data_IF_589920901580
#
_entry.id   IF_589920901580
#
_cell.length_a   1.000
_cell.length_b   1.000
_cell.length_c   1.000
_cell.angle_alpha   90.00
_cell.angle_beta   90.00
_cell.angle_gamma   90.00
#
_symmetry.space_group_name_H-M   'P 1'
#
loop_
_entity.id
_entity.type
_entity.pdbx_description
1 polymer ?
#
# COMPACT_ATOMS: atom_id res chain seq x y z
N UNK A 1 12.90 -1.20 8.17
CA UNK A 1 12.86 -1.98 9.97
C UNK A 1 11.86 -2.42 10.18
N UNK A 2 10.26 -1.98 9.88
CA UNK A 2 9.08 -2.77 10.59
C UNK A 2 8.95 -4.24 9.33
N UNK A 3 9.00 -4.19 8.51
CA UNK A 3 9.28 -5.66 7.78
C UNK A 3 9.76 -6.51 7.98
N UNK A 4 10.79 -6.39 9.35
CA UNK A 4 11.52 -7.29 9.72
C UNK A 4 10.80 -7.79 11.18
N UNK A 5 10.24 -6.97 11.69
CA UNK A 5 9.47 -7.05 13.25
C UNK A 5 8.07 -8.13 12.67
N UNK A 6 7.26 -7.68 11.41
CA UNK A 6 6.35 -8.96 11.31
C UNK A 6 6.83 -10.50 11.14
N UNK A 7 7.93 -10.70 10.78
CA UNK A 7 8.40 -11.79 10.54
C UNK A 7 9.21 -12.37 11.91
N UNK A 8 9.76 -11.39 12.85
CA UNK A 8 10.27 -11.98 13.66
C UNK A 8 8.49 -12.19 14.97
N UNK A 9 7.92 -11.51 14.63
CA UNK A 9 6.23 -11.56 15.58
C UNK A 9 5.70 -13.49 14.93
N UNK A 10 5.67 -13.57 13.70
CA UNK A 10 5.41 -15.11 12.94
C UNK A 10 5.86 -15.98 13.48
N UNK A 11 7.88 -15.92 13.48
CA UNK A 11 8.55 -16.59 13.56
C UNK A 11 8.32 -17.28 15.02
N UNK A 12 7.98 -16.28 16.12
CA UNK A 12 7.78 -16.42 17.56
C UNK A 12 6.48 -16.96 17.86
N UNK A 13 5.44 -16.85 16.85
CA UNK A 13 4.37 -17.54 17.13
C UNK A 13 4.44 -19.05 16.36
N UNK A 14 5.57 -19.61 16.17
CA UNK A 14 5.99 -20.67 15.52
C UNK A 14 6.10 -21.06 14.49
N UNK A 15 5.51 -20.07 13.58
CA UNK A 15 5.47 -20.57 11.75
C UNK A 15 6.69 -20.45 11.58
N UNK A 16 6.89 -21.35 10.71
CA UNK A 16 8.02 -21.78 9.73
C UNK A 16 8.45 -21.47 8.60
N UNK A 17 9.25 -20.69 8.10
CA UNK A 17 9.32 -20.09 6.46
C UNK A 17 10.29 -21.21 6.08
N UNK A 18 10.25 -21.76 4.44
CA UNK A 18 11.37 -22.15 4.04
C UNK A 18 12.45 -21.42 4.30
N UNK A 19 13.91 -21.84 3.65
CA UNK A 19 14.91 -21.19 3.89
C UNK A 19 15.16 -20.71 2.33
N UNK A 20 15.01 -19.61 2.18
CA UNK A 20 14.65 -18.60 0.89
C UNK A 20 16.10 -17.49 0.96
N UNK A 21 16.33 -17.21 -0.26
CA UNK A 21 17.21 -16.13 -0.79
C UNK A 21 16.56 -15.39 -2.02
N UNK A 22 16.66 -13.99 -1.55
CA UNK A 22 15.91 -13.05 -2.47
C UNK A 22 16.39 -11.54 -2.08
N UNK A 23 15.17 -11.32 -3.52
CA UNK A 23 15.83 -9.66 -3.13
C UNK A 23 14.74 -8.96 -2.97
N UNK A 24 14.31 -8.22 -1.58
CA UNK A 24 13.36 -6.97 -1.51
C UNK A 24 13.59 -5.73 -1.83
N UNK A 25 12.71 -5.36 -2.12
CA UNK A 25 12.40 -3.80 -3.04
C UNK A 25 12.13 -3.13 -1.95
N UNK A 26 12.35 -2.22 -1.20
CA UNK A 26 11.94 -0.93 -0.24
C UNK A 26 11.68 0.24 -0.61
N UNK A 27 11.85 0.56 -1.99
CA UNK A 27 11.95 1.54 -2.31
C UNK A 27 9.95 1.91 -2.91
N UNK A 28 9.85 3.46 -2.72
CA UNK A 28 8.25 3.55 -3.12
C UNK A 28 8.13 3.18 -4.64
N UNK A 29 9.09 3.63 -6.23
CA UNK A 29 8.73 2.86 -7.14
C UNK A 29 9.18 1.93 -7.64
N UNK A 30 9.29 1.04 -7.10
CA UNK A 30 9.93 -0.11 -7.76
C UNK A 30 11.59 -0.33 -7.80
N UNK A 31 12.35 -1.58 -7.95
CA UNK A 31 14.09 -0.64 -8.50
C UNK A 31 14.42 -1.39 -9.71
N UNK A 32 13.28 -2.16 -10.46
CA UNK A 32 12.76 -2.57 -11.89
C UNK A 32 12.76 -1.62 -12.79
N UNK A 33 13.21 -0.08 -12.71
CA UNK A 33 12.70 0.97 -12.84
C UNK A 33 13.54 1.38 -14.92
N UNK A 34 14.45 0.43 -15.57
CA UNK A 34 15.38 1.30 -15.87
C UNK A 34 15.72 0.54 -17.08
N UNK A 35 15.06 -0.89 -17.05
CA UNK A 35 15.53 -2.22 -18.04
C UNK A 35 14.13 -2.65 -18.63
N UNK A 36 14.30 -3.46 -19.76
CA UNK A 36 13.13 -3.73 -20.51
C UNK A 36 13.05 -5.32 -19.77
N UNK A 37 13.84 -5.66 -18.98
CA UNK A 37 13.71 -6.93 -18.06
C UNK A 37 14.60 -6.45 -16.49
N UNK A 38 13.55 -7.32 -15.41
CA UNK A 38 14.56 -7.02 -14.44
C UNK A 38 15.71 -8.25 -13.98
N UNK A 39 17.04 -7.94 -13.78
CA UNK A 39 18.00 -8.80 -13.79
C UNK A 39 17.91 -9.89 -12.89
N UNK A 40 17.18 -9.66 -11.91
CA UNK A 40 16.88 -11.11 -11.07
C UNK A 40 15.36 -10.84 -10.32
N UNK A 41 14.94 -11.99 -9.85
CA UNK A 41 13.29 -11.81 -9.09
C UNK A 41 13.23 -10.78 -8.28
N UNK A 42 12.84 -9.53 -7.73
CA UNK A 42 12.75 -8.71 -7.32
C UNK A 42 11.16 -8.93 -6.47
N UNK A 43 10.91 -8.77 -5.62
CA UNK A 43 9.75 -8.79 -4.24
C UNK A 43 10.00 -7.40 -4.02
N UNK A 44 8.72 -6.80 -3.78
CA UNK A 44 8.25 -5.49 -3.70
C UNK A 44 7.09 -5.71 -3.38
N UNK A 45 6.88 -4.01 -2.58
CA UNK A 45 5.25 -3.73 -2.16
C UNK A 45 4.26 -2.92 -3.18
N UNK A 46 4.58 -2.64 -4.08
CA UNK A 46 4.01 -2.00 -5.01
C UNK A 46 4.76 -2.35 -6.52
N UNK A 47 3.90 -2.06 -7.65
CA UNK A 47 3.90 -2.82 -8.79
C UNK A 47 3.03 -1.71 -9.91
N UNK A 48 3.74 -1.52 -11.15
CA UNK A 48 2.95 -0.90 -11.85
C UNK A 48 1.87 -1.70 -13.60
N UNK A 49 0.91 -1.93 -13.29
CA UNK A 49 0.09 -2.64 -13.85
C UNK A 49 0.29 -2.19 -15.67
N UNK A 50 0.72 -2.92 -16.37
CA UNK A 50 1.58 -3.12 -17.61
C UNK A 50 0.03 -3.51 -18.62
N UNK A 51 -0.50 -2.80 -18.78
CA UNK A 51 -1.51 -2.07 -19.99
C UNK A 51 -2.62 -0.94 -19.85
N UNK A 52 -1.14 -0.25 -20.91
CA UNK A 52 -1.06 1.50 -21.16
C UNK A 52 -2.94 1.74 -21.99
N UNK A 53 -3.08 0.46 -22.83
CA UNK A 53 -4.56 1.22 -23.02
C UNK A 53 -5.49 1.01 -22.06
N UNK A 54 -5.80 0.63 -20.76
CA UNK A 54 -6.58 0.98 -19.74
C UNK A 54 -6.40 2.24 -18.78
N UNK A 55 -4.98 2.46 -19.33
CA UNK A 55 -4.34 3.64 -18.32
C UNK A 55 -4.48 5.12 -19.68
N UNK A 56 -5.68 5.50 -20.66
CA UNK A 56 -5.24 5.99 -21.86
C UNK A 56 -4.72 7.32 -21.14
N UNK A 57 -5.36 7.90 -19.63
CA UNK A 57 -4.94 9.38 -19.23
C UNK A 57 -3.54 9.11 -18.92
N UNK A 58 -2.70 8.39 -18.58
CA UNK A 58 -1.83 8.15 -18.06
C UNK A 58 -0.21 8.56 -19.02
N UNK A 59 0.79 9.37 -18.45
CA UNK A 59 1.69 9.31 -19.14
C UNK A 59 3.12 8.36 -17.85
N UNK A 60 3.24 7.65 -18.58
CA UNK A 60 4.33 6.88 -17.41
C UNK A 60 5.64 7.45 -17.83
N UNK A 61 6.48 7.89 -16.54
CA UNK A 61 7.75 8.68 -16.69
C UNK A 61 8.92 7.23 -16.41
N UNK A 62 7.99 6.00 -15.76
CA UNK A 62 9.10 4.80 -15.64
C UNK A 62 8.70 3.86 -16.19
N UNK A 63 9.92 2.94 -17.03
CA UNK A 63 8.91 1.63 -18.01
C UNK A 63 9.40 0.97 -16.64
N UNK A 64 8.25 0.20 -16.22
CA UNK A 64 8.39 -1.11 -15.47
C UNK A 64 8.96 -2.29 -16.57
N UNK A 65 10.35 -2.90 -15.68
CA UNK A 65 10.44 -3.84 -16.38
C UNK A 65 9.52 -5.06 -15.93
N UNK A 66 9.66 -6.44 -16.59
CA UNK A 66 8.77 -7.66 -16.65
C UNK A 66 7.75 -8.05 -15.09
N UNK A 67 7.99 -6.96 -14.30
CA UNK A 67 6.98 -6.88 -12.77
C UNK A 67 7.73 -8.00 -11.96
N UNK A 68 7.61 -7.18 -10.73
CA UNK A 68 7.89 -7.52 -9.73
C UNK A 68 7.20 -8.54 -9.00
N UNK A 69 7.71 -9.34 -7.68
CA UNK A 69 6.39 -10.46 -6.97
C UNK A 69 6.18 -9.34 -5.64
N UNK A 70 4.68 -9.23 -5.78
CA UNK A 70 4.37 -8.19 -5.21
C UNK A 70 4.01 -9.32 -3.95
N UNK A 71 4.52 -8.42 -2.25
CA UNK A 71 3.68 -8.99 -1.29
C UNK A 71 3.47 -7.72 -0.14
N UNK A 72 2.73 -7.98 0.38
CA UNK A 72 1.82 -7.22 1.57
C UNK A 72 3.18 -6.61 2.15
N UNK A 73 2.43 -5.23 2.58
CA UNK A 73 3.48 -4.71 3.41
C UNK A 73 3.15 -5.05 4.31
N UNK A 74 3.90 -5.08 4.90
CA UNK A 74 4.71 -5.70 6.58
C UNK A 74 5.03 -4.29 7.52
N UNK A 75 5.12 -3.31 6.92
CA UNK A 75 5.69 -2.36 7.73
C UNK A 75 4.50 -1.80 8.34
N UNK A 76 3.27 -1.57 8.02
CA UNK A 76 2.22 -1.60 9.16
C UNK A 76 2.02 -2.88 9.94
N UNK A 77 1.76 -2.61 11.51
CA UNK A 77 0.90 -3.71 12.02
C UNK A 77 -0.43 -4.20 11.50
N UNK A 78 -0.16 -5.41 10.59
CA UNK A 78 -1.78 -5.82 10.63
C UNK A 78 -3.20 -5.02 10.54
N UNK A 79 -3.75 -4.53 10.50
CA UNK A 79 -4.93 -4.09 11.16
C UNK A 79 -5.89 -4.99 10.89
N UNK A 80 -5.86 -5.99 11.64
CA UNK A 80 -6.69 -7.24 12.09
C UNK A 80 -7.77 -6.83 13.07
N UNK A 81 -8.07 -5.42 13.23
CA UNK A 81 -9.11 -5.08 13.69
C UNK A 81 -10.18 -3.77 12.65
N UNK A 82 -11.17 -4.05 12.83
CA UNK A 82 -12.44 -3.95 11.83
C UNK A 82 -12.30 -2.64 13.23
N UNK A 83 -12.48 -1.82 12.24
CA UNK A 83 -12.78 0.03 12.56
C UNK A 83 -14.87 0.25 12.37
N UNK A 84 -15.15 -0.43 13.05
CA UNK A 84 -17.22 0.43 13.01
C UNK A 84 -17.50 1.18 13.10
N UNK A 85 -18.29 2.36 13.06
CA UNK A 85 -19.02 3.13 13.56
C UNK A 85 -20.31 3.28 13.33
N UNK A 86 -21.19 3.40 13.81
CA UNK A 86 -23.02 3.78 13.45
C UNK A 86 -23.28 4.69 12.25
N UNK A 87 -23.22 4.63 10.92
CA UNK A 87 -23.61 5.05 10.07
C UNK A 87 -23.99 6.53 10.08
N UNK A 88 -25.37 6.52 11.33
CA UNK A 88 -26.05 7.50 11.44
C UNK A 88 -25.13 8.52 12.41
N UNK A 89 -24.10 7.97 12.73
CA UNK A 89 -23.17 8.94 13.90
C UNK A 89 -21.94 9.60 12.56
N UNK A 90 -21.85 8.81 11.48
CA UNK A 90 -20.75 9.32 10.41
C UNK A 90 -21.24 10.80 9.59
N UNK A 91 -20.02 11.40 9.11
CA UNK A 91 -19.83 13.08 9.02
C UNK A 91 -20.05 12.78 7.45
N UNK A 92 -21.15 13.08 6.30
CA UNK A 92 -21.08 12.87 5.12
C UNK A 92 -20.17 13.76 4.31
N UNK A 93 -18.81 13.50 4.57
CA UNK A 93 -17.57 14.27 4.45
C UNK A 93 -16.51 13.15 3.77
N UNK A 94 -15.87 13.60 3.07
CA UNK A 94 -14.55 12.36 2.56
C UNK A 94 -13.29 13.28 3.41
N UNK A 95 -12.68 12.47 4.27
CA UNK A 95 -11.45 12.53 5.12
C UNK A 95 -9.87 12.26 4.48
N UNK A 96 -8.93 13.60 4.46
CA UNK A 96 -7.77 13.07 3.93
C UNK A 96 -6.83 13.96 4.90
N UNK A 97 -5.64 12.66 5.08
CA UNK A 97 -4.56 13.52 6.30
C UNK A 97 -3.18 12.67 5.33
N UNK A 98 -2.99 13.64 4.98
CA UNK A 98 -1.14 12.86 4.22
C UNK A 98 -0.33 14.00 3.54
N UNK A 99 0.93 13.74 3.15
CA UNK A 99 1.88 15.03 3.11
C UNK A 99 1.66 15.09 1.46
N UNK A 100 1.90 16.41 0.87
CA UNK A 100 1.39 16.36 -0.21
C UNK A 100 2.23 15.62 -1.61
N UNK A 101 2.87 14.47 -1.28
CA UNK A 101 3.35 13.92 -2.24
C UNK A 101 2.86 13.43 -3.74
N UNK A 102 3.44 13.73 -4.60
CA UNK A 102 2.57 13.34 -6.02
C UNK A 102 3.42 12.27 -6.64
N UNK A 103 2.88 11.24 -7.35
CA UNK A 103 3.25 10.24 -8.63
C UNK A 103 4.17 10.50 -9.28
N UNK A 104 5.59 9.90 -8.62
CA UNK A 104 6.66 10.59 -9.60
C UNK A 104 6.82 9.33 -11.23
N UNK A 105 6.02 7.89 -10.54
CA UNK A 105 5.86 6.84 -11.33
C UNK A 105 5.09 7.82 -13.02
N UNK A 106 4.21 8.48 -12.79
CA UNK A 106 3.46 8.75 -13.75
C UNK A 106 2.63 9.92 -13.77
N UNK A 107 2.14 10.36 -14.57
CA UNK A 107 1.25 11.68 -14.48
C UNK A 107 0.08 11.65 -15.30
N UNK A 108 -0.92 11.85 -14.41
CA UNK A 108 -2.19 11.43 -14.49
C UNK A 108 -2.47 12.85 -15.16
N UNK A 109 -3.10 12.89 -16.59
CA UNK A 109 -3.18 14.12 -17.15
C UNK A 109 -4.59 14.88 -16.84
N UNK A 110 -5.75 14.10 -15.97
CA UNK A 110 -6.63 14.63 -15.54
C UNK A 110 -6.54 15.18 -14.34
N UNK A 111 -5.70 14.81 -13.35
CA UNK A 111 -5.09 15.26 -12.05
C UNK A 111 -3.90 14.97 -11.84
N UNK A 112 -2.41 15.64 -12.32
CA UNK A 112 -1.37 15.62 -12.51
C UNK A 112 -1.06 15.07 -10.69
N UNK A 113 -1.35 15.80 -9.73
CA UNK A 113 -1.12 15.58 -8.50
C UNK A 113 -2.27 15.69 -7.09
N UNK A 114 -2.88 14.47 -7.25
CA UNK A 114 -4.41 14.06 -6.71
C UNK A 114 -4.40 14.98 -5.28
N UNK A 115 -3.13 15.04 -4.14
CA UNK A 115 -3.14 15.22 -3.34
C UNK A 115 -3.43 16.95 -2.97
N UNK A 116 -2.02 17.30 -4.02
CA UNK A 116 -2.20 18.93 -4.20
C UNK A 116 -3.83 19.49 -4.84
N UNK A 117 -4.40 18.92 -5.92
CA UNK A 117 -5.51 19.10 -5.86
C UNK A 117 -6.35 19.32 -4.96
N UNK A 118 -6.68 18.02 -4.74
CA UNK A 118 -7.46 17.89 -3.05
C UNK A 118 -7.58 19.21 -2.48
N UNK A 119 -5.74 19.46 -1.76
CA UNK A 119 -5.60 20.97 -0.99
C UNK A 119 -5.87 21.95 -1.28
N UNK A 120 -5.48 22.18 -2.98
CA UNK A 120 -6.30 23.42 -3.13
C UNK A 120 -7.20 23.50 -3.73
N UNK A 121 -8.23 22.63 -4.16
CA UNK A 121 -10.12 22.72 -3.15
C UNK A 121 -10.48 23.28 -2.27
N UNK A 122 -9.82 22.68 -1.07
CA UNK A 122 -10.21 23.23 0.17
C UNK A 122 -9.93 24.68 0.56
N UNK A 123 -8.38 24.72 0.16
CA UNK A 123 -8.22 25.84 0.77
C UNK A 123 -8.12 27.05 0.01
N UNK A 124 -8.86 26.59 -1.36
CA UNK A 124 -8.07 27.74 -2.14
C UNK A 124 -9.94 27.61 -3.26
N UNK A 125 -10.99 27.53 -2.40
CA UNK A 125 -12.41 27.31 -3.40
C UNK A 125 -12.23 28.12 -4.60
N UNK A 126 -12.69 27.81 -5.53
CA UNK A 126 -12.94 28.58 -6.90
C UNK A 126 -14.55 28.44 -6.82
N UNK A 127 -15.16 29.27 -8.27
CA UNK A 127 -16.64 29.01 -8.16
C UNK A 127 -17.28 27.47 -8.55
N UNK A 128 -16.44 26.66 -9.27
CA UNK A 128 -17.01 25.49 -10.05
C UNK A 128 -16.47 24.43 -8.84
N UNK A 129 -15.84 24.68 -7.94
CA UNK A 129 -15.52 24.03 -6.54
C UNK A 129 -15.60 24.58 -5.12
N UNK A 130 -16.65 25.69 -4.83
CA UNK A 130 -16.57 26.38 -3.56
C UNK A 130 -17.06 26.06 -2.57
N UNK A 131 -18.12 24.71 -2.60
CA UNK A 131 -18.44 23.73 -1.46
C UNK A 131 -17.19 22.53 -1.62
N UNK A 132 -16.62 22.81 -2.26
CA UNK A 132 -15.64 21.39 -1.61
C UNK A 132 -15.28 21.19 -0.04
N UNK A 133 -15.09 22.74 0.83
CA UNK A 133 -15.11 22.11 1.91
C UNK A 133 -15.98 21.65 2.86
N UNK A 134 -17.08 22.20 2.70
CA UNK A 134 -18.24 21.25 2.85
C UNK A 134 -18.23 19.83 2.78
N UNK A 135 -18.08 19.52 1.56
CA UNK A 135 -17.70 18.06 1.65
C UNK A 135 -16.77 17.18 1.51
N UNK A 136 -15.17 18.01 1.83
CA UNK A 136 -13.92 17.05 2.02
C UNK A 136 -13.44 17.98 3.31
N UNK A 137 -13.01 17.07 4.54
CA UNK A 137 -12.30 17.50 5.54
C UNK A 137 -10.59 16.89 5.29
N UNK A 138 -9.62 17.79 5.04
CA UNK A 138 -8.54 17.56 4.19
C UNK A 138 -7.66 18.60 5.36
N UNK A 139 -6.10 17.80 5.45
CA UNK A 139 -5.16 18.32 6.33
C UNK A 139 -4.24 17.68 5.63
N UNK A 140 -3.39 18.40 5.23
CA UNK A 140 -2.03 18.07 4.38
C UNK A 140 -0.56 19.02 4.50
N UNK A 141 0.35 18.35 4.54
CA UNK A 141 1.80 19.24 4.77
C UNK A 141 2.54 18.70 3.59
N UNK A 142 3.85 19.62 3.79
CA UNK A 142 4.97 19.47 3.28
C UNK A 142 5.79 18.91 4.18
N UNK A 143 6.77 17.84 3.27
CA UNK A 143 7.63 17.08 4.12
C UNK A 143 8.87 17.88 4.56
N UNK A 144 9.15 19.22 4.13
CA UNK A 144 10.03 19.54 4.85
C UNK A 144 9.92 20.09 5.93
N UNK A 145 8.23 19.61 6.50
CA UNK A 145 7.98 20.06 7.74
C UNK A 145 8.85 18.63 8.57
N UNK A 146 9.75 19.05 9.17
CA UNK A 146 10.44 17.40 10.08
C UNK A 146 9.55 16.55 11.04
N UNK A 147 8.05 16.65 10.63
CA UNK A 147 7.50 15.65 11.26
C UNK A 147 6.93 14.86 10.88
N UNK A 148 7.21 13.36 10.97
CA UNK A 148 6.72 12.22 10.52
C UNK A 148 5.35 12.20 10.49
N UNK A 149 4.47 10.99 9.08
CA UNK A 149 3.40 11.61 8.81
C UNK A 149 2.75 10.67 9.93
N UNK A 150 2.83 9.58 10.67
CA UNK A 150 2.75 8.50 11.73
C UNK A 150 2.07 9.77 12.75
N UNK A 151 2.91 10.70 13.23
CA UNK A 151 2.80 11.44 14.56
C UNK A 151 1.44 12.90 14.15
N UNK A 152 1.60 12.87 13.28
CA UNK A 152 0.38 13.53 12.35
C UNK A 152 -1.22 13.72 12.32
N UNK A 153 -1.43 12.09 12.72
CA UNK A 153 -2.78 11.25 12.74
C UNK A 153 -2.82 10.70 13.71
N UNK A 154 -3.02 11.83 14.83
CA UNK A 154 -3.14 11.38 16.42
C UNK A 154 -4.14 9.99 17.07
N UNK A 155 -5.06 9.77 16.12
CA UNK A 155 -6.22 8.89 16.70
C UNK A 155 -6.64 7.90 14.98
N UNK A 156 -5.33 7.63 14.49
CA UNK A 156 -5.57 6.88 13.33
C UNK A 156 -6.04 4.97 14.01
N UNK A 157 -6.80 4.33 13.51
CA UNK A 157 -8.06 4.49 12.43
C UNK A 157 -9.12 5.17 12.67
N UNK A 158 -9.68 5.17 13.90
CA UNK A 158 -10.99 5.86 14.42
C UNK A 158 -11.25 7.13 14.27
N UNK A 159 -10.16 8.42 13.85
CA UNK A 159 -10.29 9.44 13.40
C UNK A 159 -11.32 9.11 12.20
N UNK A 160 -10.87 8.49 11.46
CA UNK A 160 -11.33 8.02 9.97
C UNK A 160 -12.73 7.62 10.02
N UNK A 161 -12.96 6.89 10.51
CA UNK A 161 -14.55 6.21 11.07
C UNK A 161 -15.01 7.08 11.53
N UNK A 162 -14.87 8.14 11.70
CA UNK A 162 -16.09 9.17 11.78
C UNK A 162 -16.37 10.10 10.23
N UNK A 163 -15.91 9.75 9.47
CA UNK A 163 -16.50 10.42 7.85
C UNK A 163 -16.77 9.06 6.84
N UNK A 164 -17.66 9.48 6.29
CA UNK A 164 -18.83 8.61 5.55
C UNK A 164 -17.79 8.00 4.43
N UNK A 165 -16.84 8.90 4.05
CA UNK A 165 -16.29 9.04 3.10
C UNK A 165 -14.35 8.83 3.29
N UNK A 166 -13.28 8.37 2.72
CA UNK A 166 -11.81 8.67 2.74
C UNK A 166 -11.16 8.60 1.37
N UNK A 167 -10.44 9.04 1.23
CA UNK A 167 -9.59 9.57 -0.06
C UNK A 167 -8.28 8.96 -0.27
N UNK A 168 -8.53 7.36 -0.69
CA UNK A 168 -7.23 7.00 -0.84
C UNK A 168 -6.48 7.07 -1.81
N UNK A 169 -5.56 8.35 -2.09
CA UNK A 169 -4.95 9.32 -2.61
C UNK A 169 -3.36 8.43 -2.99
N UNK A 170 -2.90 8.60 -4.04
CA UNK A 170 -1.25 8.19 -4.30
C UNK A 170 -0.40 8.84 -3.80
N UNK A 171 0.98 8.99 -2.89
CA UNK A 171 1.95 9.10 -2.52
C UNK A 171 2.93 9.33 -4.25
N UNK A 172 4.36 9.34 -3.80
CA UNK A 172 5.64 8.91 -4.96
C UNK A 172 4.66 7.42 -5.56
N UNK A 173 3.98 6.29 -4.58
CA UNK A 173 3.74 5.41 -5.47
C UNK A 173 2.70 5.48 -5.20
N UNK A 174 1.66 4.27 -5.06
CA UNK A 174 0.58 3.64 -4.65
C UNK A 174 0.41 4.35 -2.75
N UNK A 175 -1.48 4.52 -2.63
CA UNK A 175 -1.49 5.30 -1.70
C UNK A 175 -1.31 3.69 -0.50
N UNK A 176 -0.47 3.56 0.53
CA UNK A 176 0.24 2.50 1.87
C UNK A 176 -1.08 2.59 2.90
N UNK A 177 -1.82 3.38 2.44
CA UNK A 177 -3.55 3.29 3.60
C UNK A 177 -4.43 2.34 3.43
N UNK A 178 -4.35 2.39 1.76
CA UNK A 178 -5.58 1.64 1.45
C UNK A 178 -6.02 0.84 2.00
N UNK A 179 -4.96 -0.15 2.25
CA UNK A 179 -5.28 -1.80 3.05
C UNK A 179 -6.03 -1.32 4.50
N UNK A 180 -5.34 -0.97 5.04
CA UNK A 180 -5.77 -0.54 6.19
C UNK A 180 -7.39 0.29 6.22
N UNK A 181 -7.35 1.46 5.34
CA UNK A 181 -8.81 1.76 5.02
C UNK A 181 -9.75 0.65 4.19
N UNK A 182 -9.38 -0.28 3.89
CA UNK A 182 -10.20 -1.11 3.78
C UNK A 182 -11.18 -1.56 4.99
N UNK A 183 -10.34 -2.20 6.14
CA UNK A 183 -10.97 -2.40 7.86
C UNK A 183 -11.50 -1.08 8.19
N UNK A 184 -12.08 -0.17 7.52
CA UNK A 184 -13.10 0.83 8.18
C UNK A 184 -13.77 0.92 7.55
N UNK A 185 -15.10 0.89 8.14
CA UNK A 185 -16.58 0.50 7.63
C UNK A 185 -17.42 2.43 6.74
N UNK A 186 -16.26 2.70 5.99
CA UNK A 186 -16.43 3.98 5.29
C UNK A 186 -16.32 3.68 3.82
N UNK A 187 -16.84 4.51 2.92
CA UNK A 187 -16.33 4.12 1.37
C UNK A 187 -14.94 5.11 0.80
N UNK A 188 -14.08 4.09 0.34
CA UNK A 188 -13.46 4.57 -0.01
C UNK A 188 -13.47 4.53 -1.30
N UNK A 189 -12.58 6.23 -1.89
CA UNK A 189 -12.62 6.86 -3.12
C UNK A 189 -10.87 6.76 -3.27
N UNK A 190 -11.35 6.11 -4.38
CA UNK A 190 -9.68 5.51 -4.65
C UNK A 190 -9.64 6.04 -5.93
N UNK A 191 -8.34 6.66 -5.94
CA UNK A 191 -7.89 7.61 -7.08
C UNK A 191 -7.78 6.34 -8.04
N UNK A 192 -8.20 6.83 -9.68
CA UNK A 192 -7.72 5.30 -10.42
C UNK A 192 -6.17 5.77 -10.78
N UNK A 193 -5.17 4.53 -10.58
CA UNK A 193 -4.42 4.80 -10.79
C UNK A 193 -3.59 3.24 -11.24
N UNK A 194 -2.34 3.29 -12.14
CA UNK A 194 -1.99 2.25 -12.48
C UNK A 194 -0.95 1.55 -11.70
N UNK A 195 -0.31 1.72 -10.08
CA UNK A 195 0.08 1.37 -9.46
C UNK A 195 -0.46 0.50 -8.32
N UNK A 196 -0.42 -0.25 -8.07
CA UNK A 196 -1.06 -1.52 -7.14
C UNK A 196 0.18 -2.19 -6.06
N UNK A 197 -0.98 -2.67 -5.21
CA UNK A 197 -0.56 -3.80 -4.23
C UNK A 197 -1.04 -4.91 -4.73
N UNK A 198 -0.11 -5.89 -3.41
CA UNK A 198 -0.83 -7.25 -4.15
C UNK A 198 -2.10 -7.74 -3.80
N UNK A 199 -3.14 -6.70 -3.36
CA UNK A 199 -4.06 -7.76 -3.23
C UNK A 199 -5.35 -6.64 -4.07
N UNK A 200 -4.80 -5.12 -4.72
CA UNK A 200 -5.41 -4.93 -5.45
C UNK A 200 -6.05 -5.02 -7.25
N UNK A 201 -5.10 -6.16 -7.21
CA UNK A 201 -5.77 -6.50 -8.67
C UNK A 201 -7.37 -7.74 -7.87
N UNK A 202 -7.63 -8.03 -6.77
CA UNK A 202 -8.55 -8.84 -6.67
C UNK A 202 -10.09 -8.39 -6.06
N UNK A 203 -10.10 -6.61 -5.42
CA UNK A 203 -10.59 -5.66 -5.26
C UNK A 203 -11.13 -4.99 -6.51
N UNK A 204 -12.35 -4.57 -6.89
CA UNK A 204 -13.36 -4.64 -7.74
C UNK A 204 -13.88 -2.97 -7.40
N UNK A 205 -13.90 -1.89 -8.74
CA UNK A 205 -14.23 -0.52 -8.75
C UNK A 205 -16.08 -1.41 -8.44
N UNK A 206 -16.79 -0.07 -7.60
CA UNK A 206 -18.07 0.09 -6.80
C UNK A 206 -18.74 -1.38 -6.25
N UNK A 207 -17.58 -2.09 -6.04
CA UNK A 207 -17.84 -3.18 -5.27
C UNK A 207 -16.84 -3.31 -3.21
N UNK A 208 -16.40 -2.41 -3.73
CA UNK A 208 -14.97 -2.74 -2.85
C UNK A 208 -14.49 -0.83 -2.30
N UNK A 209 -14.63 -0.68 -3.36
CA UNK A 209 -14.46 0.91 -3.78
C UNK A 209 -15.20 1.76 -4.38
N UNK A 210 -14.96 3.21 -5.00
CA UNK A 210 -15.18 3.71 -5.85
C UNK A 210 -14.42 4.50 -6.57
N UNK A 211 -14.04 4.55 -7.76
CA UNK A 211 -13.02 4.98 -8.56
C UNK A 211 -13.20 6.47 -8.74
N UNK A 212 -11.83 7.38 -8.65
CA UNK A 212 -12.13 8.74 -8.93
C UNK A 212 -11.21 9.35 -9.68
N UNK A 213 -10.99 10.44 -10.16
CA UNK A 213 -10.06 11.14 -11.10
C UNK A 213 -10.14 10.19 -12.60
N UNK A 214 -10.74 9.33 -12.73
CA UNK A 214 -10.68 9.01 -14.15
C UNK A 214 -10.67 9.83 -15.38
N UNK A 215 -11.64 10.30 -15.28
CA UNK A 215 -12.02 11.52 -16.36
C UNK A 215 -12.21 12.80 -16.43
N UNK A 216 -12.81 13.18 -15.02
CA UNK A 216 -12.72 14.51 -14.50
C UNK A 216 -12.18 14.56 -12.86
N UNK A 217 -11.63 15.63 -12.37
CA UNK A 217 -11.07 16.38 -11.56
C UNK A 217 -12.03 17.01 -10.26
N UNK A 218 -13.11 16.57 -10.30
CA UNK A 218 -14.13 16.94 -9.48
C UNK A 218 -15.04 15.87 -9.43
N UNK A 219 -14.84 14.91 -9.59
CA UNK A 219 -15.59 13.52 -9.42
C UNK A 219 -16.28 13.21 -8.21
N UNK A 220 -14.89 12.96 -7.41
CA UNK A 220 -15.16 12.64 -5.83
C UNK A 220 -16.17 13.49 -5.53
N UNK A 221 -16.10 14.85 -5.35
CA UNK A 221 -17.26 16.05 -4.70
C UNK A 221 -18.75 15.55 -5.29
N UNK A 222 -19.25 15.47 -6.65
CA UNK A 222 -20.16 14.75 -7.13
C UNK A 222 -20.99 13.24 -6.30
N UNK A 223 -19.87 12.53 -6.14
CA UNK A 223 -20.59 11.24 -5.88
C UNK A 223 -20.16 11.37 -4.29
N UNK A 224 -19.42 12.26 -3.11
CA UNK A 224 -20.05 12.90 -1.89
C UNK A 224 -21.53 13.31 -1.79
N UNK A 225 -21.61 14.07 -3.32
CA UNK A 225 -23.04 14.84 -2.64
C UNK A 225 -24.08 14.12 -3.39
N UNK A 226 -24.39 12.99 -4.24
CA UNK A 226 -24.89 12.40 -4.87
C UNK A 226 -25.53 11.00 -4.61
N UNK A 227 -24.32 10.03 -4.09
CA UNK A 227 -24.51 8.83 -3.61
C UNK A 227 -25.54 8.80 -2.44
N UNK A 228 -26.24 7.30 -2.76
CA UNK A 228 -26.99 6.99 -2.32
C UNK A 228 -26.75 6.22 -1.03
N UNK A 229 -27.19 6.19 0.74
CA UNK A 229 -26.80 5.74 1.56
C UNK A 229 -26.70 3.96 1.59
N UNK A 230 -27.71 3.44 0.94
CA UNK A 230 -27.65 2.23 0.90
C UNK A 230 -26.34 1.71 0.09
N UNK A 231 -26.03 2.11 -0.96
CA UNK A 231 -24.75 1.94 -2.17
C UNK A 231 -23.74 2.09 -1.03
N UNK A 232 -23.42 3.07 -0.54
CA UNK A 232 -22.42 3.59 0.43
C UNK A 232 -22.08 2.39 1.40
N UNK A 233 -23.30 2.36 1.86
CA UNK A 233 -23.41 0.87 3.38
C UNK A 233 -22.29 -0.32 2.62
N UNK A 234 -23.15 -0.75 1.73
CA UNK A 234 -22.83 -2.12 0.64
C UNK A 234 -21.83 -1.83 0.51
N UNK A 235 -21.23 -0.92 -0.26
CA UNK A 235 -19.38 -0.65 -0.94
C UNK A 235 -18.51 -1.14 0.48
N UNK A 236 -19.14 -0.41 1.45
CA UNK A 236 -18.01 0.09 2.58
C UNK A 236 -18.07 -1.77 3.59
N UNK A 237 -19.10 -2.07 3.27
CA UNK A 237 -19.43 -3.56 4.22
C UNK A 237 -18.25 -4.20 3.46
N UNK A 238 -18.62 -4.35 1.98
CA UNK A 238 -17.49 -5.46 1.10
C UNK A 238 -16.41 -5.17 1.52
N UNK A 239 -15.83 -4.01 1.26
CA UNK A 239 -14.66 -3.59 1.70
C UNK A 239 -13.94 -4.38 3.18
N UNK A 240 -14.80 -3.77 4.19
CA UNK A 240 -14.77 -4.75 5.72
C UNK A 240 -14.46 -6.14 5.62
N UNK A 241 -15.57 -6.85 4.56
CA UNK A 241 -15.39 -8.19 4.65
C UNK A 241 -14.39 -8.91 3.93
N UNK A 242 -13.63 -8.10 2.75
CA UNK A 242 -12.62 -8.77 2.14
C UNK A 242 -11.59 -8.32 2.80
N UNK A 243 -11.59 -7.13 4.15
CA UNK A 243 -10.01 -7.23 4.71
C UNK A 243 -10.13 -8.02 5.71
N UNK A 244 -11.13 -8.05 6.56
CA UNK A 244 -11.27 -9.35 7.43
C UNK A 244 -11.02 -10.36 6.76
N UNK A 245 -11.29 -11.00 5.76
CA UNK A 245 -11.06 -12.13 5.04
C UNK A 245 -9.61 -12.84 4.41
N UNK A 246 -8.85 -11.67 4.02
CA UNK A 246 -7.98 -11.90 3.05
C UNK A 246 -7.00 -10.55 3.17
N UNK A 247 -6.76 -9.95 4.40
CA UNK A 247 -6.13 -8.66 4.54
C UNK A 247 -5.60 -8.20 6.18
N UNK A 248 -6.20 -10.01 6.73
CA UNK A 248 -5.82 -9.53 8.63
C UNK A 248 -4.32 -10.56 8.27
N UNK A 249 -3.78 -10.12 9.68
CA UNK A 249 -2.29 -10.95 10.07
C UNK A 249 -1.87 -11.95 9.58
N UNK A 250 -3.51 -13.44 9.43
CA UNK A 250 -2.93 -14.53 9.32
C UNK A 250 -3.03 -15.04 7.72
N UNK A 251 -3.94 -13.94 7.25
CA UNK A 251 -3.38 -14.17 5.91
C UNK A 251 -2.95 -13.59 4.84
N UNK A 252 -2.07 -12.42 5.03
CA UNK A 252 -0.97 -11.92 5.00
C UNK A 252 -0.03 -12.95 5.18
N UNK A 253 0.26 -13.98 5.93
CA UNK A 253 1.28 -14.19 6.57
C UNK A 253 1.32 -15.42 6.05
N UNK A 254 0.20 -16.00 5.67
CA UNK A 254 0.03 -17.47 4.65
C UNK A 254 -0.07 -16.85 3.38
N UNK A 255 -0.26 -15.47 2.59
CA UNK A 255 0.33 -15.32 1.90
C UNK A 255 1.82 -15.28 1.11
N UNK A 256 2.34 -14.46 2.17
CA UNK A 256 4.00 -14.47 2.35
C UNK A 256 4.34 -15.71 2.16
N UNK A 257 3.87 -17.03 3.03
CA UNK A 257 4.14 -17.95 2.95
C UNK A 257 4.50 -18.87 1.91
N UNK A 258 3.25 -18.96 1.28
CA UNK A 258 2.86 -19.62 -0.42
C UNK A 258 3.83 -18.70 -0.97
N UNK A 259 4.05 -17.60 -0.90
CA UNK A 259 4.89 -17.04 -2.18
C UNK A 259 6.23 -16.85 -1.95
N UNK A 260 6.69 -17.57 -0.94
CA UNK A 260 8.34 -18.02 -0.62
C UNK A 260 8.42 -19.59 -1.36
N UNK A 261 6.97 -20.52 -1.06
CA UNK A 261 7.29 -21.70 -1.34
C UNK A 261 7.54 -21.59 -2.71
N UNK A 262 6.67 -20.95 -3.50
CA UNK A 262 5.78 -20.99 -4.89
C UNK A 262 7.37 -20.20 -5.28
N UNK A 263 7.91 -19.61 -5.19
CA UNK A 263 9.52 -19.06 -5.19
C UNK A 263 10.41 -19.90 -5.36
N UNK A 264 10.58 -20.45 -4.23
CA UNK A 264 11.92 -21.63 -4.32
C UNK A 264 11.34 -22.74 -5.04
N UNK A 265 10.36 -22.97 -5.48
CA UNK A 265 9.87 -24.32 -6.35
C UNK A 265 10.66 -23.63 -7.79
N UNK A 266 11.03 -22.50 -8.06
CA UNK A 266 11.51 -22.22 -9.34
C UNK A 266 13.20 -22.01 -9.25
N UNK A 267 13.49 -22.85 -8.55
CA UNK A 267 15.03 -23.18 -7.58
C UNK A 267 15.46 -24.67 -8.14
N UNK A 268 16.48 -25.41 -8.80
CA UNK A 268 16.58 -26.48 -9.02
C UNK A 268 16.44 -27.12 -7.15
N UNK A 269 17.96 -26.53 -6.05
CA UNK A 269 18.09 -26.59 -5.05
C UNK A 269 18.61 -25.59 -4.55
N UNK A 270 17.16 -24.87 -3.27
CA UNK A 270 17.48 -23.34 -2.72
C UNK A 270 18.37 -23.44 -1.34
N UNK A 271 18.00 -24.60 -1.42
CA UNK A 271 18.81 -24.99 0.54
C UNK A 271 20.66 -25.81 0.27
N UNK A 272 21.13 -25.98 -0.52
CA UNK A 272 21.96 -26.39 -0.80
C UNK A 272 22.61 -25.34 -1.44
N UNK A 273 22.31 -24.04 -2.30
CA UNK A 273 22.52 -22.81 -2.57
C UNK A 273 22.93 -21.89 -1.47
N UNK A 274 22.08 -22.19 -0.12
CA UNK A 274 22.04 -20.94 1.02
C UNK A 274 23.30 -21.56 2.32
N UNK A 275 23.02 -23.30 1.70
CA UNK A 275 23.75 -23.71 2.87
C UNK A 275 25.66 -23.67 2.44
N UNK A 276 26.28 -23.87 1.01
CA UNK A 276 27.11 -24.09 0.47
C UNK A 276 27.44 -22.72 -0.19
N UNK A 277 26.94 -21.56 -0.67
CA UNK A 277 27.32 -20.12 -0.65
C UNK A 277 27.09 -19.19 0.25
N UNK A 278 25.46 -19.20 0.69
CA UNK A 278 25.30 -17.80 1.33
C UNK A 278 25.72 -17.86 2.63
N UNK A 279 25.58 -18.91 3.51
CA UNK A 279 25.71 -18.91 5.00
C UNK A 279 27.51 -18.91 5.01
N UNK A 280 28.51 -19.07 4.09
CA UNK A 280 29.98 -18.64 3.95
C UNK A 280 29.89 -17.34 3.52
N UNK A 281 29.24 -16.54 2.62
CA UNK A 281 29.63 -15.61 2.70
C UNK A 281 29.19 -14.64 3.48
N UNK A 282 28.05 -15.18 4.47
CA UNK A 282 27.70 -14.07 5.70
C UNK A 282 28.62 -14.24 6.49
N UNK A 283 29.58 -15.39 6.67
CA UNK A 283 30.18 -15.76 7.71
C UNK A 283 31.97 -14.99 7.42
N UNK A 284 32.16 -14.58 6.51
CA UNK A 284 33.02 -13.67 5.88
C UNK A 284 33.34 -12.09 5.88
N UNK A 285 31.31 -11.80 5.56
CA UNK A 285 31.12 -10.76 6.00
C UNK A 285 30.88 -9.51 7.43
N UNK A 286 30.57 -11.15 8.14
CA UNK A 286 30.69 -10.50 9.76
C UNK A 286 32.11 -10.74 9.88
N UNK A 287 33.22 -11.59 9.92
CA UNK A 287 34.43 -11.25 10.07
C UNK A 287 35.36 -10.50 9.68
N UNK A 288 35.07 -9.83 8.54
CA UNK A 288 35.69 -8.75 7.65
C UNK A 288 34.95 -7.57 8.54
N UNK A 289 33.95 -7.51 9.61
CA UNK A 289 33.00 -6.51 9.83
C UNK A 289 32.87 -5.85 9.13
N UNK A 290 32.35 -6.09 8.09
CA UNK A 290 31.52 -5.44 7.09
C UNK A 290 30.34 -5.44 6.79
N UNK A 291 29.47 -5.98 8.71
CA UNK A 291 28.17 -5.97 8.83
C UNK A 291 27.42 -4.76 8.48
N UNK A 292 26.83 -3.84 8.04
CA UNK A 292 25.89 -3.20 7.51
C UNK A 292 24.47 -3.39 7.68
N UNK A 293 24.40 -3.10 8.95
CA UNK A 293 22.68 -3.53 9.82
C UNK A 293 22.10 -4.61 9.53
N UNK A 294 22.36 -5.89 9.75
CA UNK A 294 21.51 -7.05 10.21
C UNK A 294 21.09 -6.64 11.68
N UNK A 295 19.94 -5.32 11.95
CA UNK A 295 20.25 -5.70 13.46
C UNK A 295 18.84 -6.45 13.73
N UNK A 296 19.20 -7.34 14.48
CA UNK A 296 18.29 -8.65 14.76
C UNK A 296 18.09 -9.29 14.09
N UNK A 297 18.58 -10.05 13.20
CA UNK A 297 18.63 -11.44 12.65
C UNK A 297 18.94 -12.36 13.93
N UNK A 298 18.37 -13.28 14.71
CA UNK A 298 18.67 -13.78 15.69
C UNK A 298 19.96 -14.58 15.79
N UNK A 299 20.79 -14.44 16.77
CA UNK A 299 21.68 -15.31 16.64
C UNK A 299 21.56 -16.86 16.21
N UNK A 300 21.81 -17.46 15.22
CA UNK A 300 21.53 -18.39 15.21
C UNK A 300 22.01 -19.85 16.11
N UNK A 301 21.07 -20.05 17.26
CA UNK A 301 21.57 -20.65 18.83
C UNK A 301 21.42 -22.08 17.73
N UNK A 302 23.07 -22.36 17.05
CA UNK A 302 23.23 -23.23 16.80
C UNK A 302 22.67 -23.96 15.61
N UNK A 303 22.94 -24.40 14.89
CA UNK A 303 22.54 -25.05 13.22
C UNK A 303 23.29 -26.29 13.52
N UNK A 304 22.99 -27.39 14.63
CA UNK A 304 23.61 -28.33 14.53
C UNK A 304 23.19 -29.39 13.24
N UNK A 305 23.89 -29.82 12.51
CA UNK A 305 23.93 -30.38 11.35
C UNK A 305 22.74 -31.68 10.97
#
# INVERSE_FOLDING_TARGET
MHTQESFYRWTAAGVKFPNSVFLLDLENGGSCRVEEECPAPVFSIFDVLKQPENFPNFEFRIQSGKGSIMLPDMSHPATTQLVTRPWNEKTRKAIFRGSLHCPVMFINRVCPCSRAHFTDMVKKPKPEHGDAPQFIDLDSWDERDQMTDDMRIQDWPHEYSKFMFMLALDGQSGSMKLEEMLHINSVILKEHSPVVEFFERVIKPNEHYVPILLNNSYDALDIIKSMQESEMQRIANNAQQFAQRYLCDEAKKFYFLRALEEYNSLFADMESYIRDVILPLMAVKEHLGLGHHYQNLPKPDVFEP
#
